data_IF_319138753310
#
_entry.id   IF_319138753310
#
_cell.length_a   1.000
_cell.length_b   1.000
_cell.length_c   1.000
_cell.angle_alpha   90.00
_cell.angle_beta   90.00
_cell.angle_gamma   90.00
#
_symmetry.space_group_name_H-M   'P 1'
#
loop_
_entity.id
_entity.type
_entity.pdbx_description
1 polymer ?
#
# COMPACT_ATOMS: atom_id res chain seq x y z
N UNK A 1 -20.06 -8.49 2.21
CA UNK A 1 -19.08 -7.09 1.34
C UNK A 1 -18.60 -5.96 2.45
N UNK A 2 -17.22 -6.50 2.24
CA UNK A 2 -16.30 -5.93 3.14
C UNK A 2 -16.67 -4.55 3.18
N UNK A 3 -16.89 -4.11 4.76
CA UNK A 3 -17.35 -2.81 5.17
C UNK A 3 -16.28 -1.68 4.63
N UNK A 4 -14.90 -2.64 4.47
CA UNK A 4 -13.68 -1.63 4.11
C UNK A 4 -13.12 -2.21 3.54
N UNK A 5 -12.15 -1.16 2.90
CA UNK A 5 -11.24 -1.17 1.27
C UNK A 5 -9.40 -1.42 1.99
N UNK A 6 -9.55 -2.79 1.23
CA UNK A 6 -8.03 -3.09 1.87
C UNK A 6 -7.04 -3.58 0.95
N UNK A 7 -5.88 -2.58 1.08
CA UNK A 7 -4.39 -2.14 0.33
C UNK A 7 -4.20 -3.28 0.43
N UNK A 8 -2.98 -3.81 -0.38
CA UNK A 8 -1.71 -4.55 0.12
C UNK A 8 -0.07 -3.54 0.11
N UNK A 9 0.75 -3.46 0.82
CA UNK A 9 1.82 -2.76 0.51
C UNK A 9 2.93 -3.88 -0.10
N UNK A 10 3.18 -3.61 -1.57
CA UNK A 10 4.16 -4.75 -1.65
C UNK A 10 4.96 -4.79 -1.05
N UNK A 11 6.25 -5.91 -0.50
CA UNK A 11 7.65 -5.14 -0.02
C UNK A 11 8.21 -4.83 -0.93
N UNK A 12 8.18 -4.62 -2.19
CA UNK A 12 8.99 -3.94 -3.69
C UNK A 12 8.54 -2.34 -3.20
N UNK A 13 7.71 -2.17 -2.16
CA UNK A 13 7.54 -0.80 -2.33
C UNK A 13 8.75 -0.13 -0.90
N UNK A 14 9.14 -1.41 -0.26
CA UNK A 14 10.13 -1.20 1.32
C UNK A 14 11.45 -1.14 0.59
N UNK A 15 11.81 -2.30 -0.21
CA UNK A 15 13.02 -2.17 -1.13
C UNK A 15 13.37 -1.19 -1.95
N UNK A 16 12.42 -0.32 -2.56
CA UNK A 16 12.71 0.51 -3.62
C UNK A 16 12.44 1.84 -3.18
N UNK A 17 12.13 2.02 -2.05
CA UNK A 17 12.03 3.24 -1.59
C UNK A 17 12.91 3.47 -0.02
N UNK A 18 12.48 5.13 0.23
CA UNK A 18 13.24 5.27 1.67
C UNK A 18 12.27 4.59 2.48
N UNK A 19 10.77 4.27 2.29
CA UNK A 19 9.91 4.12 3.09
C UNK A 19 9.80 2.83 3.97
N UNK A 20 9.85 2.86 5.56
CA UNK A 20 9.39 1.94 6.07
C UNK A 20 8.05 1.22 6.70
N UNK A 21 7.67 0.29 7.13
CA UNK A 21 6.55 0.27 8.30
C UNK A 21 6.23 1.13 8.67
N UNK A 22 6.75 1.66 9.15
CA UNK A 22 6.62 2.79 10.22
C UNK A 22 5.62 4.14 9.61
N UNK A 23 5.94 4.41 8.21
CA UNK A 23 5.60 5.28 7.17
C UNK A 23 4.20 5.01 6.96
N UNK A 24 3.79 4.06 7.09
CA UNK A 24 2.61 3.31 6.67
C UNK A 24 1.62 3.12 8.24
N UNK A 25 1.65 4.37 9.05
CA UNK A 25 0.93 3.62 10.26
C UNK A 25 0.22 5.17 10.74
N UNK A 26 -0.92 5.39 11.04
CA UNK A 26 -1.33 6.17 12.12
C UNK A 26 -2.83 5.51 12.41
N UNK A 27 -3.44 4.60 11.55
CA UNK A 27 -4.70 3.77 11.73
C UNK A 27 -4.42 2.22 11.32
N UNK A 28 -2.89 1.45 10.88
CA UNK A 28 -3.26 0.25 10.64
C UNK A 28 -3.00 -1.42 12.07
N UNK A 29 -4.01 -1.58 11.74
CA UNK A 29 -4.21 -3.01 12.12
C UNK A 29 -3.35 -3.65 11.18
N UNK A 30 -2.15 -3.71 11.71
CA UNK A 30 -0.63 -3.84 11.18
C UNK A 30 -0.93 -5.30 11.83
N UNK A 31 -1.44 -6.67 10.60
CA UNK A 31 -1.21 -7.73 11.08
C UNK A 31 0.25 -7.80 10.77
N UNK A 32 1.17 -8.25 11.50
CA UNK A 32 2.16 -9.05 11.21
C UNK A 32 2.22 -10.22 11.76
N UNK A 33 1.77 -10.97 10.50
CA UNK A 33 1.86 -12.83 11.07
C UNK A 33 3.29 -12.47 10.64
N UNK A 34 3.64 -13.85 11.95
CA UNK A 34 4.58 -14.27 12.51
C UNK A 34 5.43 -15.53 11.14
N UNK A 35 4.65 -15.83 10.53
CA UNK A 35 5.18 -16.12 9.17
C UNK A 35 6.34 -15.39 8.34
N UNK A 36 7.21 -15.62 7.66
CA UNK A 36 8.11 -14.74 6.60
C UNK A 36 7.52 -13.97 5.17
N UNK A 37 6.35 -14.05 5.22
CA UNK A 37 5.15 -13.21 4.32
C UNK A 37 4.73 -11.90 5.47
N UNK A 38 5.72 -10.79 5.25
CA UNK A 38 5.54 -9.67 5.33
C UNK A 38 4.64 -8.76 4.88
N UNK A 39 3.61 -9.30 4.61
CA UNK A 39 2.25 -8.07 3.47
C UNK A 39 1.92 -7.07 4.93
N UNK A 40 2.13 -6.04 4.45
CA UNK A 40 1.64 -4.92 5.65
C UNK A 40 0.13 -4.62 4.32
N UNK A 41 -0.82 -4.77 5.55
CA UNK A 41 -2.11 -4.44 4.56
C UNK A 41 -2.88 -2.93 5.29
N UNK A 42 -3.44 -2.34 4.75
CA UNK A 42 -3.76 -1.13 4.86
C UNK A 42 -5.09 -1.20 4.56
N UNK A 43 -6.12 -0.54 5.49
CA UNK A 43 -7.56 -0.95 5.97
C UNK A 43 -7.91 1.10 5.18
N UNK A 44 -9.06 0.90 4.52
CA UNK A 44 -9.31 2.02 4.50
C UNK A 44 -11.24 2.06 4.24
N UNK A 45 -11.63 3.30 4.75
CA UNK A 45 -13.46 3.01 4.60
C UNK A 45 -13.80 3.06 2.71
N UNK A 46 -12.90 3.92 2.00
CA UNK A 46 -12.95 4.00 0.37
C UNK A 46 -11.74 4.07 -0.63
N UNK A 47 -11.73 3.65 -1.47
CA UNK A 47 -10.80 3.78 -2.59
C UNK A 47 -10.06 5.11 -2.38
N UNK A 48 -11.24 5.97 -2.70
CA UNK A 48 -10.70 7.35 -2.54
C UNK A 48 -10.26 8.08 -1.34
N UNK A 49 -10.49 7.53 0.03
CA UNK A 49 -9.45 7.57 1.19
C UNK A 49 -7.94 7.02 0.78
N UNK A 50 -8.02 5.75 0.41
CA UNK A 50 -6.88 5.27 -0.04
C UNK A 50 -5.55 5.75 -1.15
N UNK A 51 -6.57 6.89 -1.96
CA UNK A 51 -6.15 7.36 -2.92
C UNK A 51 -5.28 8.86 -2.63
N UNK A 52 -6.31 9.23 -1.46
CA UNK A 52 -5.54 10.57 -0.56
C UNK A 52 -4.61 10.26 -0.12
N UNK A 53 -4.51 9.48 0.95
CA UNK A 53 -3.27 8.90 1.38
C UNK A 53 -2.42 8.57 0.83
N UNK A 54 -1.63 7.92 -0.69
CA UNK A 54 -0.99 7.97 -1.38
C UNK A 54 -0.21 9.57 -1.97
N UNK A 55 -1.54 10.31 -2.03
CA UNK A 55 -1.34 12.12 -2.24
C UNK A 55 -0.60 12.31 -1.57
N UNK A 56 -0.73 12.11 -0.19
CA UNK A 56 0.01 12.41 0.86
C UNK A 56 1.50 11.92 1.17
N UNK A 57 1.51 10.77 0.85
CA UNK A 57 2.81 9.76 0.64
C UNK A 57 3.92 10.31 -0.06
N UNK A 58 3.20 10.47 -1.58
CA UNK A 58 4.13 10.68 -2.64
C UNK A 58 4.73 11.84 -2.65
N UNK A 59 4.44 12.72 -1.83
CA UNK A 59 5.58 14.15 -1.61
C UNK A 59 6.48 13.96 -1.06
N UNK A 60 6.72 12.75 0.10
CA UNK A 60 7.67 12.48 1.13
C UNK A 60 8.58 11.72 0.38
N UNK A 61 8.22 10.54 -0.95
CA UNK A 61 9.39 10.60 -1.71
C UNK A 61 10.08 11.38 -2.85
N UNK A 62 10.89 11.64 -2.22
CA UNK A 62 11.81 12.28 -3.03
C UNK A 62 11.50 12.70 -4.75
N UNK A 63 11.34 13.39 -5.01
CA UNK A 63 11.23 13.95 -6.76
C UNK A 63 11.94 13.07 -7.50
N UNK A 64 12.98 12.36 -7.35
CA UNK A 64 14.01 11.62 -8.08
C UNK A 64 14.07 9.99 -7.68
N UNK A 65 12.86 9.72 -6.80
CA UNK A 65 12.78 8.26 -6.79
C UNK A 65 12.06 7.61 -7.27
N UNK A 66 10.47 8.10 -7.78
CA UNK A 66 9.73 7.69 -8.42
C UNK A 66 8.02 8.17 -7.95
N UNK A 67 7.02 7.24 -7.77
CA UNK A 67 5.74 7.72 -7.80
C UNK A 67 4.99 6.34 -7.26
N UNK A 68 4.05 6.29 -5.75
CA UNK A 68 3.58 5.41 -5.63
C UNK A 68 1.90 5.28 -6.41
N UNK A 69 1.52 4.43 -6.35
CA UNK A 69 0.37 4.18 -6.98
C UNK A 69 -0.73 3.43 -6.63
N UNK A 70 -2.04 3.19 -6.26
CA UNK A 70 -2.87 1.49 -6.55
C UNK A 70 -3.02 1.43 -7.83
N UNK A 71 -2.88 -0.20 -7.73
CA UNK A 71 -3.64 -0.84 -8.42
C UNK A 71 -4.86 -1.65 -8.25
N UNK A 72 -5.93 -1.75 -8.60
CA UNK A 72 -6.78 -2.70 -7.90
C UNK A 72 -6.73 -4.18 -8.62
N UNK A 73 -6.98 -5.03 -7.81
CA UNK A 73 -6.97 -6.79 -7.57
C UNK A 73 -7.45 -7.04 -8.93
N UNK A 74 -7.18 -8.07 -9.78
CA UNK A 74 -7.82 -8.67 -10.77
C UNK A 74 -8.93 -9.19 -10.57
N UNK A 75 -10.33 -9.36 -11.27
CA UNK A 75 -11.34 -10.08 -11.18
C UNK A 75 -10.90 -11.60 -10.67
N UNK A 76 -10.27 -11.92 -11.01
CA UNK A 76 -9.45 -13.82 -11.25
C UNK A 76 -8.36 -13.93 -9.53
N UNK A 77 -8.23 -12.88 -8.71
CA UNK A 77 -7.54 -12.93 -7.41
C UNK A 77 -8.02 -13.34 -6.24
N UNK A 78 -8.09 -14.33 -6.21
CA UNK A 78 -8.74 -14.71 -5.02
C UNK A 78 -8.62 -14.30 -3.74
N UNK A 79 -7.01 -13.49 -3.85
CA UNK A 79 -6.87 -12.68 -2.47
C UNK A 79 -7.72 -11.81 -2.28
N UNK A 80 -7.75 -11.73 -0.36
CA UNK A 80 -8.86 -10.94 0.44
C UNK A 80 -8.41 -9.57 0.55
N UNK A 81 -7.75 -9.11 -0.74
CA UNK A 81 -7.18 -7.67 -1.03
C UNK A 81 -7.94 -7.48 -2.22
N UNK A 82 -8.40 -5.28 -1.95
CA UNK A 82 -8.94 -5.39 -3.17
C UNK A 82 -8.44 -4.34 -3.89
N UNK A 83 -7.08 -4.06 -3.25
CA UNK A 83 -6.21 -3.23 -3.96
C UNK A 83 -4.26 -4.04 -3.88
N UNK A 84 -3.50 -3.59 -4.49
CA UNK A 84 -2.15 -3.24 -4.39
C UNK A 84 -1.34 -1.68 -4.42
N UNK A 85 -1.22 -1.83 -3.40
CA UNK A 85 0.64 -0.76 -3.88
C UNK A 85 1.61 -0.88 -4.38
N UNK A 86 1.73 0.40 -5.74
CA UNK A 86 2.95 -0.17 -5.98
C UNK A 86 3.54 0.89 -6.71
N UNK A 87 5.02 0.92 -6.43
CA UNK A 87 6.22 1.80 -6.39
C UNK A 87 6.37 2.26 -8.21
N UNK A 88 6.62 2.67 -9.11
CA UNK A 88 7.30 3.09 -10.13
C UNK A 88 8.51 3.70 -10.31
N UNK A 89 9.16 3.38 -10.51
CA UNK A 89 10.75 4.59 -10.10
C UNK A 89 10.09 5.19 -11.75
N UNK A 90 11.14 6.07 -11.27
CA UNK A 90 11.08 7.77 -12.33
C UNK A 90 12.65 7.46 -13.07
N UNK A 91 12.13 7.07 -14.33
CA UNK A 91 13.41 6.77 -15.54
C UNK A 91 13.87 8.07 -16.25
#
# INVERSE_FOLDING_TARGET
MSESYLVEVKKSVLVETSLTPKDFDPVSNLTLTDDFDERILMEFTSPDDAREWINTLNPKLSHRVGRLSIYDTHPQDESEVDAYLRFSPRH
#
